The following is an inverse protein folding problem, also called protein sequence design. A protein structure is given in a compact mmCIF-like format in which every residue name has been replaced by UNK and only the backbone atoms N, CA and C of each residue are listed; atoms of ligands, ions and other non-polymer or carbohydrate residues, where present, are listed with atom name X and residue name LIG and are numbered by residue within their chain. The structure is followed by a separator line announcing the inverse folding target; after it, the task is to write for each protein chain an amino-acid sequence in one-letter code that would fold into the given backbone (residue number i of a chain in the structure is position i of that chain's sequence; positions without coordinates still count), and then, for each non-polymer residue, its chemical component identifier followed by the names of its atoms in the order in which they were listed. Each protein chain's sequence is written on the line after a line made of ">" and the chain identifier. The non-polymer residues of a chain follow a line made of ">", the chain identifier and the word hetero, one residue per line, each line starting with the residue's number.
data_IF_640445721844
#
_entry.id   IF_640445721844
#
_cell.length_a   1.000
_cell.length_b   1.000
_cell.length_c   1.000
_cell.angle_alpha   90.00
_cell.angle_beta   90.00
_cell.angle_gamma   90.00
#
_symmetry.space_group_name_H-M   'P 1'
#
loop_
_entity.id
_entity.type
_entity.pdbx_description
1 polymer ?
#
# COMPACT_ATOMS: atom_id res chain seq x y z
N UNK A 1 -1.47 -18.80 -22.58
CA UNK A 1 -0.77 -17.51 -21.56
C UNK A 1 -2.64 -17.29 -20.64
N UNK A 2 -3.73 -17.40 -21.15
CA UNK A 2 -4.73 -16.73 -20.78
C UNK A 2 -5.67 -18.17 -20.16
N UNK A 3 -4.68 -19.33 -19.75
CA UNK A 3 -5.13 -20.37 -19.18
C UNK A 3 -5.03 -19.85 -17.08
N UNK A 4 -5.84 -20.10 -16.75
CA UNK A 4 -5.76 -19.83 -15.09
C UNK A 4 -5.07 -20.72 -14.22
N UNK A 5 -3.97 -19.95 -13.46
CA UNK A 5 -3.24 -20.44 -13.48
C UNK A 5 -2.86 -20.62 -11.56
N UNK A 6 -3.65 -19.53 -10.91
CA UNK A 6 -3.53 -19.25 -9.34
C UNK A 6 -4.74 -18.56 -9.18
N UNK A 7 -5.45 -18.85 -7.94
CA UNK A 7 -6.73 -18.73 -7.42
C UNK A 7 -6.26 -18.19 -6.07
N UNK A 8 -5.91 -16.62 -5.73
CA UNK A 8 -5.56 -16.02 -4.46
C UNK A 8 -7.09 -15.68 -4.02
N UNK A 9 -6.91 -16.30 -2.80
CA UNK A 9 -7.80 -15.85 -1.41
C UNK A 9 -7.39 -14.17 -1.66
N UNK A 10 -8.37 -13.31 -1.22
CA UNK A 10 -8.23 -12.14 -0.56
C UNK A 10 -9.38 -12.23 0.83
N UNK A 11 -8.70 -11.07 1.80
CA UNK A 11 -9.85 -11.19 2.76
C UNK A 11 -10.65 -10.10 2.64
N UNK A 12 -12.16 -10.35 2.07
CA UNK A 12 -12.99 -9.80 1.72
C UNK A 12 -13.65 -8.79 3.63
N UNK A 13 -13.50 -7.74 3.04
CA UNK A 13 -14.07 -7.05 4.39
C UNK A 13 -15.76 -6.90 4.53
N UNK A 14 -16.46 -8.40 4.18
CA UNK A 14 -17.62 -8.58 4.34
C UNK A 14 -18.00 -9.92 4.46
N UNK A 15 -17.00 -10.48 4.90
CA UNK A 15 -17.35 -12.01 5.00
C UNK A 15 -16.59 -13.00 4.43
N UNK A 16 -17.07 -14.23 3.97
CA UNK A 16 -16.14 -15.40 3.27
C UNK A 16 -15.07 -14.46 1.97
N UNK A 17 -13.89 -15.29 2.23
CA UNK A 17 -12.27 -14.93 1.36
C UNK A 17 -13.12 -15.05 0.16
N UNK A 18 -12.59 -14.10 -1.08
CA UNK A 18 -12.89 -14.25 -2.46
C UNK A 18 -12.02 -14.99 -3.26
N UNK A 19 -12.14 -15.83 -3.53
CA UNK A 19 -10.63 -16.46 -4.90
C UNK A 19 -10.32 -15.25 -5.98
N UNK A 20 -9.73 -14.76 -6.38
CA UNK A 20 -9.69 -13.97 -7.56
C UNK A 20 -8.39 -15.00 -8.74
N UNK A 21 -8.74 -15.17 -9.63
CA UNK A 21 -8.53 -16.07 -10.92
C UNK A 21 -8.22 -15.47 -11.34
N UNK A 22 -6.55 -15.78 -11.68
CA UNK A 22 -5.17 -14.90 -12.68
C UNK A 22 -4.71 -15.86 -13.11
N UNK A 23 -4.76 -15.73 -14.49
CA UNK A 23 -4.09 -16.20 -15.82
C UNK A 23 -2.40 -16.38 -15.25
N UNK A 24 -1.74 -16.84 -16.24
CA UNK A 24 -0.10 -16.74 -16.75
C UNK A 24 -0.21 -15.80 -17.44
N UNK A 25 -0.62 -14.90 -18.31
CA UNK A 25 -0.59 -13.34 -19.08
C UNK A 25 -0.20 -12.31 -17.60
N UNK A 26 -1.77 -12.61 -16.51
CA UNK A 26 -2.03 -11.68 -15.63
C UNK A 26 -0.35 -11.36 -15.21
N UNK A 27 -0.09 -12.63 -14.28
CA UNK A 27 1.37 -12.94 -13.20
C UNK A 27 2.58 -12.57 -13.84
N UNK A 28 2.60 -13.24 -14.89
CA UNK A 28 3.93 -13.32 -15.60
C UNK A 28 4.66 -11.32 -16.11
N UNK A 29 3.53 -10.90 -17.00
CA UNK A 29 3.77 -9.50 -17.35
C UNK A 29 4.03 -8.44 -15.99
N UNK A 30 2.79 -8.57 -14.91
CA UNK A 30 3.24 -8.09 -13.69
C UNK A 30 4.58 -8.17 -13.13
N UNK A 31 5.20 -9.36 -12.91
CA UNK A 31 6.44 -9.78 -12.09
C UNK A 31 7.38 -9.05 -13.29
N UNK A 32 7.18 -8.96 -14.37
CA UNK A 32 7.86 -8.35 -15.32
C UNK A 32 8.29 -7.20 -15.33
N UNK A 33 7.40 -6.48 -15.21
CA UNK A 33 6.90 -4.79 -14.91
C UNK A 33 7.71 -4.13 -14.03
N UNK A 34 6.97 -5.23 -12.62
CA UNK A 34 7.65 -4.53 -11.38
C UNK A 34 9.24 -4.97 -10.96
N UNK A 35 9.65 -5.82 -11.86
CA UNK A 35 11.19 -5.72 -11.69
C UNK A 35 11.85 -4.90 -12.57
N UNK A 36 11.12 -4.59 -13.92
CA UNK A 36 11.94 -3.30 -14.41
C UNK A 36 11.95 -1.88 -13.77
N UNK A 37 11.35 -1.48 -13.04
CA UNK A 37 11.12 -0.33 -12.04
C UNK A 37 12.15 -0.82 -11.07
N UNK A 38 12.70 -1.76 -10.52
CA UNK A 38 13.93 -1.32 -9.74
C UNK A 38 15.27 -1.66 -10.58
N UNK A 39 15.03 -2.00 -11.31
CA UNK A 39 16.19 -2.38 -12.47
C UNK A 39 16.61 -3.99 -11.45
N UNK A 40 15.81 -4.84 -11.64
CA UNK A 40 17.08 -5.79 -11.27
C UNK A 40 16.94 -6.85 -12.40
N UNK A 41 18.26 -7.70 -12.32
CA UNK A 41 18.86 -8.28 -13.21
C UNK A 41 19.43 -9.36 -12.69
N UNK A 42 19.64 -10.81 -13.14
CA UNK A 42 20.44 -11.98 -13.53
C UNK A 42 21.76 -11.26 -12.10
N UNK A 43 22.20 -10.76 -11.69
CA UNK A 43 23.54 -9.87 -10.63
C UNK A 43 22.83 -9.95 -9.72
N UNK A 44 21.35 -9.96 -9.33
CA UNK A 44 21.14 -9.29 -8.21
C UNK A 44 20.67 -10.45 -7.20
N UNK A 45 20.26 -10.50 -5.78
CA UNK A 45 20.19 -11.31 -5.06
C UNK A 45 18.58 -10.77 -4.07
N UNK A 46 17.72 -11.38 -4.68
CA UNK A 46 16.30 -10.88 -3.91
C UNK A 46 15.92 -11.51 -2.83
N UNK A 47 16.26 -10.81 -1.52
CA UNK A 47 15.35 -11.42 -0.25
C UNK A 47 13.82 -11.37 0.01
N UNK A 48 13.25 -12.69 -0.19
CA UNK A 48 11.63 -12.06 -0.22
C UNK A 48 11.48 -12.79 1.48
N UNK A 49 11.40 -12.14 2.47
CA UNK A 49 10.41 -12.00 3.96
C UNK A 49 9.00 -11.96 3.98
N UNK A 50 8.42 -11.52 2.87
CA UNK A 50 7.01 -11.52 2.82
C UNK A 50 6.59 -13.10 2.27
N UNK A 51 5.11 -12.88 2.52
CA UNK A 51 4.73 -14.80 2.75
C UNK A 51 4.28 -14.78 1.07
N UNK A 52 4.66 -15.96 1.01
CA UNK A 52 4.42 -16.94 -0.76
C UNK A 52 3.28 -17.15 -0.77
N UNK A 53 2.19 -16.81 0.10
CA UNK A 53 0.59 -17.39 -0.40
C UNK A 53 0.15 -15.85 -0.52
N UNK A 54 0.98 -14.62 -1.19
CA UNK A 54 0.25 -13.17 -0.72
C UNK A 54 1.19 -13.35 -2.53
N UNK A 55 0.11 -12.14 -3.43
CA UNK A 55 0.59 -11.91 -4.58
C UNK A 55 2.31 -10.85 -4.58
N UNK A 56 2.15 -10.65 -3.59
CA UNK A 56 3.89 -10.25 -3.30
C UNK A 56 4.86 -10.63 -3.00
N UNK A 57 4.75 -11.82 -2.26
CA UNK A 57 5.78 -13.03 -1.94
C UNK A 57 5.88 -13.65 -3.31
N UNK A 58 4.88 -14.37 -3.85
CA UNK A 58 4.40 -15.20 -5.70
C UNK A 58 4.53 -14.76 -6.63
N UNK A 59 3.76 -13.36 -7.12
CA UNK A 59 4.22 -12.99 -7.89
C UNK A 59 4.84 -11.99 -8.67
N UNK A 60 5.30 -11.02 -7.36
CA UNK A 60 6.74 -9.69 -7.42
C UNK A 60 7.57 -10.34 -6.91
N UNK A 61 7.81 -11.50 -5.89
CA UNK A 61 8.75 -12.00 -5.47
C UNK A 61 9.42 -12.84 -6.65
N UNK A 62 8.87 -14.23 -6.45
CA UNK A 62 9.02 -15.47 -7.14
C UNK A 62 9.65 -15.15 -8.08
N UNK A 63 8.24 -15.30 -9.42
CA UNK A 63 7.94 -14.90 -10.86
C UNK A 63 9.02 -13.58 -11.07
N UNK A 64 8.79 -12.71 -10.59
CA UNK A 64 10.09 -11.16 -10.77
C UNK A 64 11.20 -11.91 -10.77
N UNK A 65 11.73 -12.75 -9.95
CA UNK A 65 13.36 -12.89 -9.65
C UNK A 65 13.52 -13.98 -10.77
N UNK A 66 12.68 -15.20 -11.06
CA UNK A 66 12.78 -16.09 -12.20
C UNK A 66 12.73 -14.93 -13.38
N UNK A 67 11.50 -14.17 -13.60
CA UNK A 67 11.51 -13.34 -14.59
C UNK A 67 13.32 -12.90 -15.22
N UNK A 68 13.84 -12.30 -14.03
CA UNK A 68 15.52 -11.64 -14.13
C UNK A 68 16.17 -12.40 -14.66
N UNK A 69 16.44 -13.90 -13.93
CA UNK A 69 17.07 -14.63 -13.49
C UNK A 69 17.85 -14.19 -12.16
N UNK A 70 17.59 -13.85 -11.49
CA UNK A 70 17.92 -13.44 -10.32
C UNK A 70 17.90 -14.26 -9.41
N UNK A 71 19.23 -14.58 -8.34
CA UNK A 71 19.04 -15.35 -7.01
C UNK A 71 17.74 -14.70 -6.11
N UNK A 72 17.10 -15.76 -5.58
CA UNK A 72 16.04 -15.73 -4.65
C UNK A 72 17.02 -16.10 -3.13
N UNK A 73 16.62 -15.27 -2.30
CA UNK A 73 16.94 -15.71 -0.71
C UNK A 73 15.72 -15.55 0.22
N UNK A 74 15.37 -16.77 0.76
CA UNK A 74 14.34 -16.72 1.96
C UNK A 74 14.76 -16.72 3.25
N UNK A 75 14.00 -15.96 4.05
CA UNK A 75 15.38 -15.93 5.01
C UNK A 75 14.20 -16.50 6.12
N UNK A 76 13.50 -16.84 5.96
CA UNK A 76 12.85 -17.92 7.30
C UNK A 76 11.38 -18.18 6.75
N UNK A 77 10.97 -19.75 7.37
CA UNK A 77 9.53 -19.62 7.47
C UNK A 77 8.53 -18.73 7.82
N UNK A 78 8.62 -17.99 8.49
CA UNK A 78 8.03 -16.46 8.74
C UNK A 78 8.55 -15.29 8.98
N UNK A 79 8.49 -13.84 9.09
CA UNK A 79 9.03 -12.60 9.03
C UNK A 79 9.75 -12.68 10.64
N UNK A 80 10.78 -12.46 10.46
CA UNK A 80 11.46 -12.66 11.64
C UNK A 80 12.86 -11.07 11.43
N UNK A 81 12.78 -9.79 11.96
CA UNK A 81 13.16 -8.97 11.63
C UNK A 81 15.22 -9.24 11.98
N UNK A 82 15.46 -10.34 13.05
CA UNK A 82 16.86 -10.42 13.06
C UNK A 82 17.55 -11.83 12.01
N UNK A 83 16.55 -12.49 11.64
CA UNK A 83 16.65 -13.63 10.74
C UNK A 83 16.81 -12.93 9.00
N UNK A 84 16.02 -12.00 8.88
CA UNK A 84 15.32 -11.00 7.94
C UNK A 84 17.17 -10.55 7.50
N UNK A 85 17.85 -10.06 8.50
CA UNK A 85 18.81 -9.23 8.51
C UNK A 85 20.24 -9.86 8.14
N UNK A 86 20.17 -11.16 8.92
CA UNK A 86 21.38 -12.20 8.66
C UNK A 86 21.39 -12.42 7.61
N UNK A 87 20.05 -12.70 6.78
CA UNK A 87 20.25 -13.15 5.47
C UNK A 87 20.89 -12.29 4.62
N UNK A 88 20.20 -11.03 4.54
CA UNK A 88 20.51 -9.88 3.99
C UNK A 88 22.08 -9.38 4.22
N UNK A 89 22.58 -10.10 5.30
CA UNK A 89 24.11 -9.80 5.22
C UNK A 89 24.78 -11.00 4.76
N UNK A 90 24.67 -12.16 5.37
CA UNK A 90 25.53 -13.17 4.77
C UNK A 90 25.69 -13.70 3.60
N UNK A 91 24.39 -13.24 2.42
CA UNK A 91 24.17 -13.48 1.54
C UNK A 91 24.33 -12.83 0.16
N UNK A 92 24.52 -11.43 0.76
CA UNK A 92 24.91 -10.16 0.13
C UNK A 92 23.63 -9.74 -0.74
N UNK A 93 22.51 -9.74 0.04
CA UNK A 93 21.18 -9.14 -0.88
C UNK A 93 21.39 -7.95 -1.64
N UNK A 94 20.66 -7.92 -2.78
CA UNK A 94 21.15 -6.62 -3.22
C UNK A 94 20.17 -5.72 -3.33
N UNK A 95 18.70 -6.42 -3.26
CA UNK A 95 17.04 -6.37 -2.77
C UNK A 95 16.16 -6.77 -2.04
N UNK A 96 15.16 -6.08 -1.64
CA UNK A 96 14.55 -6.80 -0.52
C UNK A 96 13.34 -6.38 -0.79
N UNK A 97 12.07 -7.21 -0.46
CA UNK A 97 10.87 -6.54 -0.06
C UNK A 97 9.95 -6.89 0.88
N UNK A 98 9.30 -6.18 1.37
CA UNK A 98 8.94 -5.73 2.78
C UNK A 98 7.34 -4.53 2.70
N UNK A 99 6.73 -5.06 3.41
CA UNK A 99 5.51 -3.80 4.18
C UNK A 99 6.70 -3.07 4.82
N UNK A 100 5.98 -1.64 5.05
CA UNK A 100 6.46 -1.10 5.96
C UNK A 100 6.90 -1.10 7.37
N UNK A 101 5.62 -2.04 7.88
CA UNK A 101 6.25 -2.64 9.27
C UNK A 101 7.58 -3.09 9.75
N UNK A 102 7.59 -3.97 8.38
CA UNK A 102 8.70 -4.96 8.17
C UNK A 102 10.27 -4.46 8.28
N UNK A 103 10.22 -3.21 7.63
CA UNK A 103 11.17 -2.25 7.55
C UNK A 103 11.71 -1.75 8.76
N UNK A 104 10.16 -1.20 9.56
CA UNK A 104 10.70 -0.76 10.76
C UNK A 104 11.08 -1.58 12.16
N UNK A 105 10.81 -2.91 11.94
CA UNK A 105 11.23 -3.84 12.54
C UNK A 105 12.44 -4.28 12.63
N UNK A 106 13.15 -4.11 11.31
CA UNK A 106 14.59 -4.49 10.44
C UNK A 106 15.46 -2.98 11.13
N UNK A 107 14.93 -1.91 10.81
CA UNK A 107 15.52 -0.50 11.67
C UNK A 107 15.97 -0.91 13.16
N UNK A 108 15.09 -1.31 13.96
CA UNK A 108 14.68 -1.56 15.43
C UNK A 108 15.79 -2.25 15.63
N UNK A 109 16.13 -3.61 15.06
CA UNK A 109 16.90 -4.53 15.26
C UNK A 109 18.22 -4.02 14.63
N UNK A 110 18.84 -3.38 13.22
CA UNK A 110 19.82 -2.98 12.77
C UNK A 110 20.52 -2.27 13.99
N UNK A 111 19.75 -1.00 14.58
CA UNK A 111 20.05 -0.14 16.00
C UNK A 111 20.72 -1.16 16.67
N UNK A 112 20.16 -1.84 17.28
CA UNK A 112 20.91 -2.83 18.53
C UNK A 112 21.66 -3.75 17.94
N UNK A 113 22.15 -4.25 16.91
CA UNK A 113 22.61 -5.19 16.16
C UNK A 113 23.28 -4.83 15.26
N UNK A 114 24.26 -4.04 14.79
CA UNK A 114 24.63 -3.84 13.37
C UNK A 114 25.35 -4.72 12.41
N UNK A 115 24.67 -4.78 10.88
CA UNK A 115 24.62 -5.69 10.33
C UNK A 115 25.46 -5.03 9.01
N UNK A 116 26.25 -5.68 8.00
CA UNK A 116 26.50 -4.96 6.75
C UNK A 116 25.80 -5.09 5.96
N UNK A 117 24.99 -4.49 5.39
CA UNK A 117 23.84 -4.39 4.12
C UNK A 117 24.66 -3.37 2.91
N UNK A 118 26.10 -3.07 3.12
CA UNK A 118 26.33 -2.36 1.86
C UNK A 118 26.21 -3.18 0.62
N UNK A 119 25.47 -4.42 0.16
CA UNK A 119 25.33 -5.10 -1.01
C UNK A 119 23.96 -4.41 -1.09
N UNK A 120 22.92 -4.35 -0.58
CA UNK A 120 21.12 -3.31 -0.92
C UNK A 120 21.73 -2.09 -1.51
N UNK A 121 20.98 -2.18 -2.51
CA UNK A 121 20.38 -0.81 -3.29
C UNK A 121 19.08 -0.57 -3.34
N UNK A 122 18.14 -1.77 -3.15
CA UNK A 122 16.64 -1.18 -3.89
C UNK A 122 15.78 -2.47 -3.44
N UNK A 123 14.53 -2.38 -3.64
CA UNK A 123 13.53 -2.99 -3.42
C UNK A 123 11.86 -2.70 -4.02
N UNK A 124 11.32 -3.07 -3.04
CA UNK A 124 10.23 -2.73 -2.78
C UNK A 124 9.40 -2.51 -1.63
N UNK A 125 8.82 -1.45 -1.31
CA UNK A 125 7.81 -1.26 0.06
C UNK A 125 6.64 -1.13 -0.02
N UNK A 126 5.50 -2.08 -0.24
CA UNK A 126 3.90 -1.91 -0.60
C UNK A 126 2.69 -2.54 1.04
N UNK A 127 1.71 -2.77 0.33
CA UNK A 127 1.20 -3.33 1.42
C UNK A 127 0.24 -2.45 1.95
N UNK A 128 0.87 -1.49 2.62
CA UNK A 128 0.48 0.14 3.64
C UNK A 128 0.89 1.22 3.06
N UNK A 129 0.59 1.99 3.48
CA UNK A 129 1.40 3.53 3.20
C UNK A 129 2.49 4.01 4.23
N UNK A 130 3.64 3.99 3.16
CA UNK A 130 5.18 4.17 3.63
C UNK A 130 5.11 5.88 4.41
N UNK A 131 5.63 6.08 5.44
CA UNK A 131 5.94 7.27 6.74
C UNK A 131 7.75 7.38 6.05
N UNK A 132 7.74 8.89 4.96
CA UNK A 132 8.70 9.74 4.82
C UNK A 132 9.61 9.25 5.46
N UNK A 133 9.92 8.98 6.94
CA UNK A 133 10.74 8.76 7.85
C UNK A 133 11.60 7.90 7.81
N UNK A 134 10.63 6.59 7.27
CA UNK A 134 10.94 5.19 7.29
C UNK A 134 11.62 5.30 6.01
N UNK A 135 11.22 5.67 5.14
CA UNK A 135 11.81 5.31 3.44
C UNK A 135 13.07 6.35 3.94
N UNK A 136 13.34 7.41 4.27
CA UNK A 136 14.26 7.84 4.73
C UNK A 136 15.60 7.37 5.15
N UNK A 137 15.05 6.58 6.78
CA UNK A 137 15.87 5.67 7.39
C UNK A 137 16.29 4.33 6.17
N UNK A 138 15.77 3.84 5.66
CA UNK A 138 15.86 3.00 4.97
C UNK A 138 16.96 2.96 3.67
N UNK A 139 16.97 4.19 3.05
CA UNK A 139 17.95 4.91 1.79
C UNK A 139 19.38 4.94 2.90
N UNK A 140 19.16 5.61 4.05
CA UNK A 140 20.22 6.13 4.75
C UNK A 140 21.03 5.12 5.80
N UNK A 141 20.49 3.88 6.67
CA UNK A 141 20.90 2.89 7.68
C UNK A 141 20.96 2.17 6.89
N UNK A 142 20.22 1.27 5.78
CA UNK A 142 20.03 -0.28 4.60
C UNK A 142 20.86 0.43 3.61
N UNK A 143 20.95 1.47 3.29
CA UNK A 143 21.90 1.41 1.58
C UNK A 143 21.09 1.14 0.84
N UNK A 144 19.80 1.15 0.80
CA UNK A 144 18.73 1.24 -0.10
C UNK A 144 17.56 2.55 -0.64
N UNK A 145 18.66 3.22 -1.35
CA UNK A 145 18.24 4.04 -2.02
C UNK A 145 17.63 4.57 -3.10
N UNK A 146 17.44 3.04 -4.05
CA UNK A 146 16.91 3.06 -5.16
C UNK A 146 15.07 2.43 -4.67
N UNK A 147 14.67 2.37 -3.07
CA UNK A 147 13.48 1.59 -2.89
C UNK A 147 12.40 2.29 -3.46
N UNK A 148 11.13 1.62 -4.53
CA UNK A 148 10.41 1.95 -4.62
C UNK A 148 8.63 1.58 -4.12
N UNK A 149 7.68 2.28 -4.03
CA UNK A 149 6.44 2.07 -3.52
C UNK A 149 5.47 1.57 -4.94
N UNK A 150 4.79 0.50 -4.12
CA UNK A 150 3.50 0.70 -5.34
C UNK A 150 2.14 0.20 -4.90
N UNK A 151 1.49 0.20 -5.57
CA UNK A 151 -0.05 0.10 -5.20
C UNK A 151 -0.53 -0.81 -5.98
N UNK A 152 -2.02 -1.81 -5.70
CA UNK A 152 -2.70 -2.56 -6.50
C UNK A 152 -3.28 -3.21 -5.34
N UNK A 153 -3.49 -4.32 -5.95
CA UNK A 153 -4.67 -5.50 -5.24
C UNK A 153 -4.16 -6.66 -5.99
N UNK A 154 -4.60 -7.86 -5.50
CA UNK A 154 -4.87 -9.09 -5.97
C UNK A 154 -5.33 -9.17 -6.97
N UNK A 155 -6.51 -8.82 -7.37
CA UNK A 155 -7.84 -8.54 -8.60
C UNK A 155 -7.09 -8.04 -9.78
N UNK A 156 -5.67 -7.45 -9.13
CA UNK A 156 -4.78 -6.72 -10.65
C UNK A 156 -3.57 -6.97 -10.51
N UNK A 157 -3.31 -8.37 -9.98
CA UNK A 157 -2.07 -9.19 -10.45
C UNK A 157 -0.45 -8.77 -10.11
N UNK A 158 -0.48 -8.16 -8.75
CA UNK A 158 -1.77 -7.42 -8.27
C UNK A 158 -1.19 -6.02 -8.42
N UNK A 159 -0.17 -5.46 -9.51
CA UNK A 159 0.34 -4.20 -9.16
C UNK A 159 0.02 -3.52 -9.97
N UNK A 160 -0.81 -1.93 -10.44
CA UNK A 160 -1.31 -1.05 -11.14
C UNK A 160 -0.22 -0.02 -11.27
N UNK A 161 0.35 0.43 -10.03
CA UNK A 161 1.24 1.68 -10.05
C UNK A 161 2.33 1.72 -9.34
N UNK A 162 3.70 2.01 -9.34
CA UNK A 162 4.81 1.99 -8.76
C UNK A 162 5.71 3.14 -9.24
N UNK A 163 6.14 3.73 -8.09
CA UNK A 163 7.19 5.00 -8.50
C UNK A 163 8.89 4.20 -9.39
N UNK A 164 9.26 5.46 -9.69
CA UNK A 164 10.73 4.57 -10.00
C UNK A 164 11.54 5.46 -9.10
N UNK A 165 12.65 4.11 -9.42
CA UNK A 165 13.87 4.57 -8.76
C UNK A 165 14.38 5.58 -8.34
N UNK A 166 14.36 6.45 -9.46
CA UNK A 166 15.42 8.16 -9.76
C UNK A 166 13.60 9.27 -9.14
N UNK A 167 12.74 8.42 -8.65
CA UNK A 167 11.31 9.32 -8.31
C UNK A 167 12.32 10.47 -7.37
N UNK A 168 11.95 11.80 -6.88
CA UNK A 168 12.27 12.03 -5.75
C UNK A 168 11.72 11.23 -4.11
N UNK A 169 12.50 11.37 -3.14
CA UNK A 169 11.76 10.36 -2.05
C UNK A 169 10.36 11.05 -1.44
N UNK A 170 10.09 12.46 -1.53
CA UNK A 170 8.95 12.87 -0.98
C UNK A 170 7.25 12.42 -2.30
N UNK A 171 7.90 12.71 -3.52
CA UNK A 171 6.86 11.79 -4.36
C UNK A 171 6.61 10.08 -4.01
N UNK A 172 7.73 9.36 -3.89
CA UNK A 172 7.45 8.39 -3.62
C UNK A 172 7.05 7.39 -2.14
N UNK A 173 6.39 8.34 -1.45
CA UNK A 173 6.10 8.43 -0.13
C UNK A 173 4.60 8.83 -0.14
N UNK A 174 4.49 10.07 -0.82
CA UNK A 174 3.44 10.82 -0.88
C UNK A 174 2.44 10.29 -2.07
N UNK A 175 3.05 9.47 -2.39
CA UNK A 175 2.11 8.80 -4.23
C UNK A 175 2.71 7.66 -3.86
N UNK A 176 1.52 6.70 -4.76
CA UNK A 176 2.25 5.74 -5.03
C UNK A 176 2.28 5.45 -6.61
N UNK A 177 2.94 6.36 -7.48
CA UNK A 177 3.78 6.23 -8.38
C UNK A 177 3.33 6.97 -9.77
N UNK A 178 3.51 6.02 -10.64
CA UNK A 178 2.58 5.72 -11.98
C UNK A 178 2.59 4.67 -12.47
N UNK A 179 1.35 4.47 -13.52
CA UNK A 179 0.69 3.46 -13.58
C UNK A 179 1.76 2.86 -14.59
N UNK A 180 1.69 1.52 -14.45
CA UNK A 180 2.42 0.00 -15.43
C UNK A 180 2.23 0.50 -16.33
N UNK A 181 3.31 0.09 -17.98
CA UNK A 181 2.90 -0.05 -19.39
C UNK A 181 1.50 -1.11 -19.25
N UNK A 182 0.67 -0.67 -20.61
CA UNK A 182 -0.05 -1.29 -20.72
C UNK A 182 -1.24 -1.51 -19.90
N UNK A 183 -1.25 -0.81 -18.89
CA UNK A 183 -2.44 -0.51 -17.83
C UNK A 183 -2.93 0.66 -18.50
N UNK A 184 -3.97 0.63 -18.08
CA UNK A 184 -5.38 2.14 -18.00
C UNK A 184 -6.07 2.28 -16.87
N UNK A 185 -5.83 3.83 -16.97
CA UNK A 185 -6.88 3.58 -15.47
C UNK A 185 -7.78 5.34 -15.69
N UNK A 186 -8.64 5.28 -14.98
CA UNK A 186 -9.43 6.09 -14.94
C UNK A 186 -9.56 6.74 -13.42
N UNK A 187 -10.21 7.56 -13.54
CA UNK A 187 -10.68 7.97 -11.74
C UNK A 187 -11.87 8.54 -12.72
N UNK A 188 -13.05 7.86 -11.35
CA UNK A 188 -14.88 8.53 -11.73
C UNK A 188 -15.29 8.50 -10.64
N UNK A 189 -16.13 9.73 -10.83
CA UNK A 189 -17.39 10.08 -9.94
C UNK A 189 -18.26 9.01 -9.30
N UNK A 190 -19.25 9.19 -8.38
CA UNK A 190 -20.25 8.49 -8.29
C UNK A 190 -21.28 8.32 -9.48
N UNK A 191 -21.50 9.01 -10.55
CA UNK A 191 -22.23 8.69 -11.55
C UNK A 191 -21.40 8.00 -12.85
N UNK A 192 -20.14 7.33 -12.21
CA UNK A 192 -19.40 6.74 -13.72
C UNK A 192 -18.65 7.41 -14.18
N UNK A 193 -18.56 8.94 -14.22
CA UNK A 193 -18.17 9.54 -15.30
C UNK A 193 -16.35 10.41 -14.74
N UNK A 194 -15.95 10.45 -15.70
CA UNK A 194 -14.56 10.49 -15.69
C UNK A 194 -14.37 12.11 -14.64
N UNK A 195 -13.58 12.38 -13.95
CA UNK A 195 -13.18 13.76 -13.17
C UNK A 195 -12.37 13.98 -13.62
N UNK A 196 -11.84 15.41 -13.76
CA UNK A 196 -10.98 16.38 -13.85
C UNK A 196 -9.59 15.95 -13.04
N UNK A 197 -8.22 15.87 -13.90
CA UNK A 197 -7.23 15.82 -13.17
C UNK A 197 -7.05 16.26 -12.05
N UNK A 198 -6.43 16.09 -10.91
CA UNK A 198 -6.46 16.62 -9.20
C UNK A 198 -7.39 16.70 -8.72
N UNK A 199 -9.01 15.91 -9.39
CA UNK A 199 -9.68 15.63 -8.78
C UNK A 199 -9.93 14.17 -7.73
N UNK A 200 -10.61 13.99 -6.98
CA UNK A 200 -10.84 12.52 -6.13
C UNK A 200 -12.00 11.70 -6.94
N UNK A 201 -12.26 10.39 -6.76
CA UNK A 201 -12.93 9.74 -7.21
C UNK A 201 -12.76 8.67 -7.30
N UNK A 202 -13.47 7.39 -7.60
CA UNK A 202 -13.07 6.09 -7.49
C UNK A 202 -12.15 5.86 -8.68
N UNK A 203 -11.02 4.84 -8.10
CA UNK A 203 -9.92 4.21 -9.27
C UNK A 203 -9.98 3.24 -10.26
N UNK A 204 -10.15 3.58 -11.35
CA UNK A 204 -10.62 1.95 -11.99
C UNK A 204 -9.60 1.55 -12.84
N UNK A 205 -9.14 0.64 -13.32
CA UNK A 205 -8.11 -0.08 -13.89
C UNK A 205 -8.24 -1.32 -15.08
N UNK A 206 -7.57 -0.97 -15.92
CA UNK A 206 -8.13 -2.00 -17.57
C UNK A 206 -6.60 -2.32 -17.95
N UNK A 207 -6.59 -3.44 -18.10
CA UNK A 207 -5.43 -4.01 -18.70
C UNK A 207 -5.50 -5.42 -18.47
N UNK A 208 -3.42 -5.85 -19.22
CA UNK A 208 -3.58 -6.95 -18.93
C UNK A 208 -3.54 -7.86 -17.49
N UNK A 209 -3.32 -6.83 -16.42
CA UNK A 209 -3.62 -6.83 -14.99
C UNK A 209 -4.58 -7.66 -14.28
N UNK A 210 -5.85 -7.18 -15.02
CA UNK A 210 -6.62 -7.62 -14.09
C UNK A 210 -7.35 -9.26 -14.43
N UNK A 211 -7.52 -9.48 -13.45
CA UNK A 211 -7.97 -10.80 -12.82
C UNK A 211 -9.29 -11.41 -14.09
N UNK A 212 -9.02 -12.67 -13.94
CA UNK A 212 -10.30 -13.53 -15.05
C UNK A 212 -11.59 -13.21 -13.98
N UNK A 213 -11.35 -13.11 -12.81
CA UNK A 213 -12.86 -12.98 -12.11
C UNK A 213 -12.75 -13.78 -10.91
N UNK A 214 -13.30 -13.58 -9.90
CA UNK A 214 -13.45 -14.57 -8.80
C UNK A 214 -14.38 -16.09 -8.86
N UNK A 215 -13.12 -17.11 -8.64
CA UNK A 215 -13.62 -18.13 -8.69
C UNK A 215 -15.43 -18.64 -8.19
N UNK A 216 -15.76 -19.39 -9.06
CA UNK A 216 -17.39 -19.76 -8.83
C UNK A 216 -18.15 -18.58 -8.12
N UNK A 217 -17.79 -17.36 -8.36
CA UNK A 217 -18.54 -15.92 -8.09
C UNK A 217 -18.68 -15.12 -9.29
N UNK A 218 -19.48 -15.74 -10.30
CA UNK A 218 -19.99 -14.82 -11.40
C UNK A 218 -20.70 -13.47 -11.02
N UNK A 219 -21.15 -13.32 -9.77
CA UNK A 219 -21.85 -12.39 -9.29
C UNK A 219 -21.46 -10.92 -8.67
N UNK A 220 -20.45 -12.08 -7.94
CA UNK A 220 -19.30 -10.39 -7.42
C UNK A 220 -18.50 -10.26 -8.61
N UNK A 221 -18.05 -10.99 -9.38
CA UNK A 221 -17.51 -10.76 -10.84
C UNK A 221 -17.76 -9.64 -11.63
N UNK A 222 -19.13 -9.29 -11.64
CA UNK A 222 -20.09 -8.81 -12.60
C UNK A 222 -20.28 -7.49 -11.76
N UNK A 223 -20.63 -7.12 -10.32
CA UNK A 223 -20.03 -5.98 -9.59
C UNK A 223 -18.93 -5.26 -9.57
N UNK A 224 -17.54 -6.27 -9.50
CA UNK A 224 -16.27 -5.51 -9.58
C UNK A 224 -16.01 -5.25 -10.59
N UNK A 225 -16.15 -6.32 -12.10
CA UNK A 225 -15.42 -5.71 -13.51
C UNK A 225 -16.73 -5.00 -14.65
N UNK A 226 -16.95 -3.83 -14.40
CA UNK A 226 -17.72 -3.38 -15.60
C UNK A 226 -16.90 -2.90 -16.82
N UNK A 227 -17.91 -3.61 -17.82
CA UNK A 227 -17.04 -3.03 -18.88
C UNK A 227 -15.94 -2.97 -19.40
N UNK A 228 -15.12 -4.20 -18.38
CA UNK A 228 -13.72 -4.30 -18.96
C UNK A 228 -12.94 -3.67 -17.69
N UNK A 229 -13.57 -2.86 -16.99
CA UNK A 229 -12.94 -2.19 -15.80
C UNK A 229 -12.70 -2.54 -14.33
N UNK A 230 -11.91 -3.01 -13.96
CA UNK A 230 -12.05 -3.30 -12.66
C UNK A 230 -12.02 -1.89 -11.80
N UNK A 231 -13.03 -2.42 -10.86
CA UNK A 231 -13.74 -0.85 -9.68
C UNK A 231 -12.99 -1.46 -8.57
N UNK A 232 -12.26 -0.32 -8.21
CA UNK A 232 -10.77 -0.54 -6.69
C UNK A 232 -12.01 -0.56 -5.52
N UNK A 233 -12.59 0.13 -5.40
CA UNK A 233 -12.99 0.33 -4.58
C UNK A 233 -12.44 1.25 -3.56
N UNK A 234 -11.19 1.90 -4.17
CA UNK A 234 -9.99 2.69 -3.57
C UNK A 234 -10.28 4.32 -4.16
N UNK A 235 -10.28 5.37 -3.28
CA UNK A 235 -10.61 6.76 -3.95
C UNK A 235 -9.25 6.71 -4.08
N UNK A 236 -8.92 7.60 -5.37
CA UNK A 236 -7.39 8.05 -5.95
C UNK A 236 -7.89 9.36 -6.66
N UNK A 237 -6.61 10.29 -6.33
CA UNK A 237 -6.09 11.56 -7.09
C UNK A 237 -5.08 11.10 -7.76
N UNK A 238 -5.51 11.67 -9.62
CA UNK A 238 -3.83 11.65 -10.48
C UNK A 238 -3.55 13.45 -10.58
N UNK A 239 -2.80 13.32 -10.29
CA UNK A 239 -1.93 15.25 -10.29
C UNK A 239 -1.48 14.75 -11.71
N UNK A 240 -1.28 16.29 -13.10
CA UNK A 240 -0.84 16.25 -14.24
C UNK A 240 0.52 15.76 -14.54
N UNK A 241 1.52 15.95 -13.48
CA UNK A 241 2.82 14.65 -13.48
C UNK A 241 2.16 12.94 -14.07
N UNK A 242 1.03 12.55 -13.83
CA UNK A 242 0.40 11.28 -13.68
C UNK A 242 0.75 10.57 -12.49
N UNK A 243 1.42 11.10 -11.45
CA UNK A 243 1.21 10.35 -10.15
C UNK A 243 -0.06 10.13 -9.55
N UNK A 244 -0.07 8.75 -8.85
CA UNK A 244 -1.46 8.69 -8.37
C UNK A 244 -0.86 8.59 -6.81
N UNK A 245 -2.14 8.95 -6.09
CA UNK A 245 -2.04 9.29 -4.47
C UNK A 245 -3.49 8.48 -4.18
N UNK A 246 -3.37 7.70 -3.15
CA UNK A 246 -4.38 6.97 -2.69
C UNK A 246 -5.19 7.73 -1.44
N UNK A 247 -6.43 8.30 -1.63
CA UNK A 247 -7.06 9.01 -0.32
C UNK A 247 -7.99 8.30 0.39
N UNK A 248 -8.23 7.16 0.09
CA UNK A 248 -8.81 6.28 1.17
C UNK A 248 -9.37 5.21 -0.05
N UNK A 249 -10.82 4.66 0.87
CA UNK A 249 -11.48 3.78 0.36
C UNK A 249 -12.94 4.03 -0.11
N UNK A 250 -13.95 3.73 -1.11
CA UNK A 250 -15.19 4.42 -1.14
C UNK A 250 -16.23 4.19 -0.35
N UNK A 251 -15.89 2.48 0.57
CA UNK A 251 -16.71 1.93 1.68
C UNK A 251 -16.54 2.83 3.46
N UNK A 252 -15.06 3.62 3.40
CA UNK A 252 -14.53 4.03 4.30
C UNK A 252 -14.79 5.68 4.61
N UNK A 253 -15.58 6.15 3.50
CA UNK A 253 -15.65 7.31 3.00
C UNK A 253 -17.09 7.70 4.07
N UNK A 254 -16.78 9.35 5.14
CA UNK A 254 -17.25 9.45 5.84
C UNK A 254 -18.16 10.89 5.34
N UNK A 255 -20.01 10.53 4.71
CA UNK A 255 -20.52 11.76 4.28
C UNK A 255 -21.41 12.23 5.48
N UNK A 256 -20.31 13.77 6.04
CA UNK A 256 -20.68 14.99 7.41
C UNK A 256 -21.56 15.70 6.64
N UNK A 257 -23.01 15.58 6.53
CA UNK A 257 -23.50 16.84 6.23
C UNK A 257 -23.46 17.17 4.77
N UNK A 258 -23.40 16.14 4.10
CA UNK A 258 -23.03 16.20 2.44
C UNK A 258 -21.53 16.94 2.10
N UNK A 259 -20.87 16.50 3.15
CA UNK A 259 -19.32 16.70 2.92
C UNK A 259 -18.75 15.53 3.06
N UNK A 260 -17.72 14.85 1.64
CA UNK A 260 -16.88 14.00 1.90
C UNK A 260 -15.74 14.11 2.74
N UNK A 261 -15.87 13.08 3.31
CA UNK A 261 -14.38 13.38 4.20
C UNK A 261 -13.40 12.01 4.28
N UNK A 262 -12.28 11.98 3.90
CA UNK A 262 -11.70 10.52 3.75
C UNK A 262 -11.08 10.52 5.32
N UNK A 263 -11.25 9.21 5.34
CA UNK A 263 -10.51 8.92 6.89
C UNK A 263 -8.82 8.98 7.20
N UNK A 264 -7.95 8.68 6.08
CA UNK A 264 -7.08 8.73 5.58
C UNK A 264 -5.98 9.81 5.69
N UNK A 265 -6.93 11.39 5.30
CA UNK A 265 -6.52 12.44 5.25
C UNK A 265 -6.45 13.13 6.45
N UNK A 266 -7.24 12.72 7.35
CA UNK A 266 -7.73 13.07 8.79
C UNK A 266 -6.34 11.86 9.42
N UNK A 267 -6.23 11.12 9.58
CA UNK A 267 -5.07 10.25 9.90
C UNK A 267 -3.62 10.50 9.59
N UNK A 268 -3.25 10.95 8.63
CA UNK A 268 -2.30 11.37 8.08
C UNK A 268 -1.69 12.60 8.77
N UNK A 269 -2.83 13.73 8.73
CA UNK A 269 -2.55 15.09 9.23
C UNK A 269 -2.37 14.34 11.08
N UNK A 270 -3.53 13.46 11.89
CA UNK A 270 -2.95 13.27 13.04
C UNK A 270 -1.60 12.91 13.70
N UNK A 271 -1.29 11.49 12.69
CA UNK A 271 -0.17 11.35 12.46
C UNK A 271 1.62 12.09 12.91
N UNK A 272 1.01 12.97 12.68
CA UNK A 272 2.30 14.29 12.49
C UNK A 272 2.35 14.62 13.98
N UNK A 273 1.36 14.10 14.72
CA UNK A 273 1.53 14.84 16.59
C UNK A 273 2.64 13.45 17.11
N UNK A 274 3.67 14.80 17.94
CA UNK A 274 4.67 14.19 18.50
C UNK A 274 4.00 13.06 19.25
N UNK A 275 3.33 12.98 20.10
CA UNK A 275 3.12 11.72 20.56
C UNK A 275 2.25 10.75 20.36
N UNK A 276 1.57 10.64 19.12
CA UNK A 276 0.77 10.05 18.58
C UNK A 276 1.43 8.31 17.65
N UNK A 277 1.51 7.39 18.10
CA UNK A 277 2.15 6.05 17.40
C UNK A 277 1.24 5.78 16.21
N UNK A 278 0.05 5.27 16.53
CA UNK A 278 -1.28 5.32 15.55
C UNK A 278 -2.36 5.56 15.96
N UNK A 279 -3.35 5.74 14.93
CA UNK A 279 -4.72 6.00 14.84
C UNK A 279 -5.66 5.67 13.13
N UNK A 280 -7.01 5.68 14.03
CA UNK A 280 -7.58 5.38 13.00
C UNK A 280 -8.73 6.71 12.91
N UNK A 281 -9.35 6.45 11.85
CA UNK A 281 -10.10 7.44 11.55
C UNK A 281 -11.86 7.43 10.58
N UNK A 282 -12.50 7.05 11.43
CA UNK A 282 -13.90 6.42 10.68
C UNK A 282 -15.54 7.27 11.03
N UNK A 283 -16.12 7.17 10.43
CA UNK A 283 -17.59 7.34 10.34
C UNK A 283 -18.51 6.82 11.85
N UNK A 284 -19.29 7.71 12.24
CA UNK A 284 -20.18 7.30 13.05
C UNK A 284 -21.44 7.72 13.16
N UNK A 285 -22.82 7.19 12.83
CA UNK A 285 -24.33 7.56 13.04
C UNK A 285 -24.96 9.28 13.69
N UNK A 286 -25.00 9.73 13.41
CA UNK A 286 -25.29 11.00 14.17
C UNK A 286 -26.42 11.97 13.24
N UNK A 287 -27.32 11.82 14.32
CA UNK A 287 -29.02 12.12 14.04
C UNK A 287 -29.43 13.46 13.18
N UNK A 288 -28.22 14.79 13.17
CA UNK A 288 -28.02 15.70 12.70
C UNK A 288 -26.99 15.96 11.39
N UNK A 289 -26.01 15.45 11.16
CA UNK A 289 -25.20 15.01 10.16
C UNK A 289 -25.25 13.54 8.90
N UNK A 290 -25.99 12.72 9.63
CA UNK A 290 -25.83 11.81 8.76
C UNK A 290 -24.33 10.98 9.07
N UNK A 291 -23.55 11.42 9.35
CA UNK A 291 -21.97 10.78 10.24
C UNK A 291 -21.56 11.88 10.61
N UNK A 292 -20.68 11.20 11.99
CA UNK A 292 -19.73 12.46 12.17
C UNK A 292 -18.48 11.54 12.31
N UNK A 293 -17.42 12.28 12.31
CA UNK A 293 -15.93 11.73 12.06
C UNK A 293 -15.75 11.78 14.15
N UNK A 294 -15.09 10.45 14.21
CA UNK A 294 -14.65 9.54 14.73
C UNK A 294 -13.44 9.38 14.77
N UNK A 295 -12.38 9.60 16.18
CA UNK A 295 -10.81 8.72 15.75
C UNK A 295 -10.64 7.87 17.01
N UNK A 296 -10.09 6.89 16.90
CA UNK A 296 -8.78 6.48 17.92
C UNK A 296 -7.41 6.17 17.76
N UNK A 297 -6.62 6.73 18.89
CA UNK A 297 -5.62 6.99 18.77
C UNK A 297 -4.52 6.37 19.87
N UNK A 298 -3.61 5.57 19.36
CA UNK A 298 -2.64 4.97 20.47
C UNK A 298 -1.38 6.05 20.97
N UNK A 299 -1.04 6.48 22.18
CA UNK A 299 0.36 6.86 22.44
C UNK A 299 1.74 6.39 22.40
N UNK A 300 2.60 6.96 21.53
CA UNK A 300 3.39 6.78 21.88
C UNK A 300 4.33 6.12 22.90
N UNK A 301 5.31 4.87 22.68
CA UNK A 301 5.73 4.53 24.84
C UNK A 301 6.03 5.01 25.12
N UNK A 302 5.98 5.40 26.76
CA UNK A 302 6.15 6.33 27.96
C UNK A 302 5.72 8.19 27.56
N UNK A 303 4.64 8.69 26.53
CA UNK A 303 4.12 9.72 26.24
C UNK A 303 2.96 9.89 26.78
N UNK A 304 2.32 10.56 27.78
CA UNK A 304 0.84 11.09 27.76
C UNK A 304 -0.03 11.62 26.82
N UNK A 305 -1.07 10.84 25.99
CA UNK A 305 -1.72 11.85 25.22
C UNK A 305 -3.22 11.90 25.76
N UNK A 306 -3.64 13.15 25.72
CA UNK A 306 -5.54 13.45 25.58
C UNK A 306 -6.19 13.67 24.59
N UNK A 307 -7.27 13.46 24.77
CA UNK A 307 -8.07 13.75 23.37
C UNK A 307 -8.08 15.47 22.97
N UNK A 308 -7.61 16.35 24.39
CA UNK A 308 -7.96 17.87 23.99
C UNK A 308 -6.52 18.12 23.69
N UNK A 309 -5.19 17.12 23.28
CA UNK A 309 -4.19 17.38 22.71
C UNK A 309 -4.26 17.21 21.41
N UNK A 310 -5.04 16.08 20.91
CA UNK A 310 -5.31 15.95 19.38
C UNK A 310 -6.36 17.04 18.73
N UNK A 311 -7.70 17.22 19.45
CA UNK A 311 -8.71 18.71 19.44
C UNK A 311 -7.70 19.54 19.13
N UNK A 312 -6.47 20.09 20.05
CA UNK A 312 -5.98 21.44 19.36
C UNK A 312 -4.79 21.24 18.48
N UNK A 313 -4.93 20.01 18.23
CA UNK A 313 -3.67 20.09 17.05
C UNK A 313 -4.52 20.26 15.88
N UNK A 314 -6.03 19.86 15.61
CA UNK A 314 -6.43 19.91 14.23
C UNK A 314 -7.16 21.33 14.39
N UNK A 315 -7.01 22.26 15.60
CA UNK A 315 -7.93 23.11 15.49
C UNK A 315 -7.09 24.33 14.80
N UNK A 316 -7.88 24.48 13.23
CA UNK A 316 -7.43 25.29 12.14
C UNK A 316 -6.38 25.15 11.61
N UNK A 317 -6.12 24.28 11.69
CA UNK A 317 -5.43 23.22 10.77
C UNK A 317 -6.02 22.76 9.88
N UNK A 318 -6.99 21.86 9.70
CA UNK A 318 -7.50 21.40 8.82
C UNK A 318 -9.24 21.49 8.45
N UNK A 319 -9.65 21.57 7.70
CA UNK A 319 -11.33 21.83 7.66
C UNK A 319 -12.04 21.64 8.55
N UNK A 320 -12.78 22.95 9.39
CA UNK A 320 -13.59 22.60 10.38
C UNK A 320 -14.39 20.95 10.61
N UNK A 321 -14.92 20.77 9.44
CA UNK A 321 -15.92 19.17 9.21
C UNK A 321 -15.16 18.27 9.39
N UNK A 322 -13.76 18.42 9.16
CA UNK A 322 -13.16 17.24 9.05
C UNK A 322 -12.29 16.78 10.73
N UNK A 323 -12.30 17.60 11.41
CA UNK A 323 -11.62 17.74 12.85
C UNK A 323 -12.73 16.86 13.83
N UNK A 324 -12.38 15.29 14.09
CA UNK A 324 -12.98 14.81 14.81
C UNK A 324 -13.56 14.82 16.09
N UNK A 325 -15.09 14.79 15.96
CA UNK A 325 -15.74 15.56 17.00
C UNK A 325 -15.55 14.07 18.06
N UNK A 326 -15.27 13.24 18.31
CA UNK A 326 -15.23 12.01 19.35
C UNK A 326 -13.78 11.55 18.55
N UNK A 327 -12.72 11.55 20.01
CA UNK A 327 -12.18 11.25 19.97
C UNK A 327 -11.58 10.67 21.32
N UNK A 328 -10.93 9.41 21.14
CA UNK A 328 -10.54 8.16 22.16
C UNK A 328 -9.05 7.82 22.08
N UNK A 329 -8.20 8.04 23.29
CA UNK A 329 -6.90 7.66 23.49
C UNK A 329 -7.05 6.40 24.08
N UNK A 330 -6.77 4.96 23.08
CA UNK A 330 -6.82 3.62 22.99
C UNK A 330 -5.46 3.06 23.48
N UNK A 331 -5.59 2.10 23.75
CA UNK A 331 -3.88 0.70 23.98
C UNK A 331 -4.00 -0.18 23.03
N UNK A 332 -5.15 0.15 22.26
CA UNK A 332 -5.18 -1.23 21.25
C UNK A 332 -6.14 -0.61 20.13
N UNK A 333 -6.25 -0.82 18.68
CA UNK A 333 -6.65 -0.57 17.52
C UNK A 333 -7.60 -1.32 16.84
N UNK A 334 -8.84 -1.67 16.60
CA UNK A 334 -9.45 -3.04 16.55
C UNK A 334 -9.15 -3.69 15.26
#
# INVERSE_FOLDING_TARGET
>A
PDDAINVQFTSGTTGMPKGATLSHYNIINNARFVTERIKLSENDRLAIPVPLYHCFGMVMGVLGAVSKGATMVFPGEAFAAEQALNALAKEKCTAVYGVPTMFVAMLEELEKNPRDLSSLRTGVMAGAPCPVEVMRRVNSEMNMSEVTICYGMTETSPVSFQSFVNDPTEKRCETVGRVHPHIEVKVVDDDGQIVPVGKSGELCTRGYSVMKGYWEDPEKTSDSIIDGWMHTGDLAVIDVEGFCSIVGRVKDMIIRGGENIYPREVEEYLMRHPKVSDVQVFGIPDGKFGEEVCSWAIAKTGTELTEEDLKSFCKGQIAHFKVPKHIRVVTDLP
#
